data_IF_638211734722
#
_entry.id   IF_638211734722
#
_cell.length_a   1.000
_cell.length_b   1.000
_cell.length_c   1.000
_cell.angle_alpha   90.00
_cell.angle_beta   90.00
_cell.angle_gamma   90.00
#
_symmetry.space_group_name_H-M   'P 1'
#
loop_
_entity.id
_entity.type
_entity.pdbx_description
1 polymer ?
#
# COMPACT_ATOMS: atom_id res chain seq x y z
N UNK A 1 -1.36 -6.20 11.74
CA UNK A 1 -0.81 -5.70 10.59
C UNK A 1 -1.01 -6.85 9.94
N UNK A 2 -1.44 -6.98 8.08
CA UNK A 2 -1.94 -7.90 7.49
C UNK A 2 -0.88 -8.16 6.99
N UNK A 3 -0.31 -9.09 6.21
CA UNK A 3 0.57 -9.37 5.10
C UNK A 3 0.51 -9.96 3.68
N UNK A 4 0.27 -8.74 2.56
CA UNK A 4 0.48 -9.40 1.08
C UNK A 4 1.41 -9.96 0.69
N UNK A 5 1.48 -11.08 0.19
CA UNK A 5 2.17 -11.86 -1.09
C UNK A 5 2.78 -11.26 -2.05
N UNK A 6 3.83 -11.08 -2.20
CA UNK A 6 4.58 -10.81 -3.59
C UNK A 6 5.58 -11.59 -4.14
N UNK A 7 5.66 -11.39 -5.70
CA UNK A 7 6.56 -11.60 -6.36
C UNK A 7 7.60 -11.56 -6.46
N UNK A 8 7.30 -9.91 -6.52
CA UNK A 8 8.36 -8.91 -7.17
C UNK A 8 9.23 -8.47 -6.24
N UNK A 9 10.70 -7.86 -6.59
CA UNK A 9 11.27 -7.24 -5.03
C UNK A 9 10.14 -5.73 -4.40
N UNK A 10 9.59 -5.52 -5.11
CA UNK A 10 8.81 -4.78 -4.38
C UNK A 10 7.27 -4.38 -4.68
N UNK A 11 6.36 -3.78 -4.50
CA UNK A 11 4.89 -3.53 -4.81
C UNK A 11 4.61 -1.87 -4.97
N UNK A 12 4.29 -1.21 -6.10
CA UNK A 12 3.73 0.01 -5.91
C UNK A 12 2.36 0.91 -4.40
N UNK A 13 2.60 1.32 -3.71
CA UNK A 13 1.62 1.71 -2.91
C UNK A 13 -0.09 1.69 -3.80
N UNK A 14 0.10 2.35 -4.63
CA UNK A 14 -1.41 1.90 -5.27
C UNK A 14 -1.67 0.46 -5.72
N UNK A 15 -0.79 -0.24 -6.32
CA UNK A 15 -1.08 -1.41 -7.02
C UNK A 15 -0.90 -2.41 -5.87
N UNK A 16 -0.46 -2.66 -4.47
CA UNK A 16 -0.72 -2.62 -3.12
C UNK A 16 -2.13 -2.47 -2.68
N UNK A 17 -2.63 -1.39 -2.84
CA UNK A 17 -4.03 -1.39 -2.50
C UNK A 17 -5.33 -2.03 -2.72
N UNK A 18 -4.79 -1.59 -4.42
CA UNK A 18 -5.49 -2.72 -5.60
C UNK A 18 -5.69 -3.81 -5.71
N UNK A 19 -4.21 -4.20 -5.09
CA UNK A 19 -4.16 -6.16 -5.34
C UNK A 19 -4.63 -6.48 -3.75
N UNK A 20 -4.71 -5.94 -2.74
CA UNK A 20 -4.86 -6.44 -1.87
C UNK A 20 -6.84 -5.83 -0.99
N UNK A 21 -6.75 -5.76 -2.50
CA UNK A 21 -8.52 -5.80 -2.41
C UNK A 21 -9.31 -4.31 -1.23
N UNK A 22 -8.26 -3.34 -1.12
CA UNK A 22 -8.53 -2.60 -0.43
C UNK A 22 -9.84 -1.10 -1.42
N UNK A 23 -9.27 -1.45 -2.38
CA UNK A 23 -10.34 -0.27 -3.35
C UNK A 23 -10.35 -0.86 -4.52
N UNK A 24 -10.98 -0.45 -5.33
CA UNK A 24 -11.18 -1.62 -6.59
C UNK A 24 -10.51 -0.82 -7.83
N UNK A 25 -10.25 0.04 -7.85
CA UNK A 25 -9.24 0.61 -8.55
C UNK A 25 -8.52 1.60 -8.88
N UNK A 26 -6.92 1.57 -9.95
CA UNK A 26 -6.06 2.60 -9.72
C UNK A 26 -6.13 3.96 -9.68
N UNK A 27 -7.74 4.33 -10.11
CA UNK A 27 -7.71 5.05 -10.00
C UNK A 27 -7.96 6.21 -8.98
N UNK A 28 -9.16 5.43 -8.21
CA UNK A 28 -9.75 5.31 -6.55
C UNK A 28 -8.02 5.26 -5.54
N UNK A 29 -7.36 4.23 -5.86
CA UNK A 29 -6.24 4.33 -5.33
C UNK A 29 -5.39 5.42 -5.11
N UNK A 30 -5.06 5.95 -6.32
CA UNK A 30 -4.35 7.52 -6.80
C UNK A 30 -5.07 8.91 -6.20
N UNK A 31 -6.41 8.97 -6.30
CA UNK A 31 -7.48 10.14 -5.14
C UNK A 31 -7.42 9.82 -3.92
N UNK A 32 -7.28 8.84 -3.42
CA UNK A 32 -6.73 8.75 -1.73
C UNK A 32 -5.71 8.78 -1.45
N UNK A 33 -4.51 8.32 -2.48
CA UNK A 33 -3.19 8.63 -1.75
C UNK A 33 -2.94 9.96 -1.99
N UNK A 34 -3.56 10.72 -3.42
CA UNK A 34 -3.04 12.26 -3.15
C UNK A 34 -3.91 12.73 -1.66
N UNK A 35 -5.37 12.66 -2.08
CA UNK A 35 -5.71 12.96 -0.56
C UNK A 35 -5.45 13.06 1.08
N UNK A 36 -4.18 12.34 1.05
CA UNK A 36 -3.32 12.18 2.27
C UNK A 36 -4.06 11.38 3.46
N UNK A 37 -4.96 10.08 2.61
CA UNK A 37 -5.55 9.16 3.09
C UNK A 37 -4.84 8.04 3.97
N UNK A 38 -3.46 7.86 3.40
CA UNK A 38 -2.81 6.60 3.35
C UNK A 38 -1.65 7.11 4.14
N UNK A 39 -0.94 6.55 5.16
CA UNK A 39 0.48 6.65 5.34
C UNK A 39 1.51 5.50 5.44
N UNK A 40 2.81 5.96 5.21
CA UNK A 40 3.53 4.93 5.08
C UNK A 40 4.79 5.12 6.34
N UNK A 41 5.07 4.17 7.25
CA UNK A 41 5.58 4.35 8.52
C UNK A 41 5.36 5.84 9.28
N UNK A 42 4.00 5.66 9.23
CA UNK A 42 3.51 6.75 10.12
C UNK A 42 3.00 7.93 9.93
N UNK A 43 3.85 8.77 8.69
CA UNK A 43 3.76 9.69 7.60
C UNK A 43 2.70 9.59 6.46
N UNK A 44 1.76 10.62 6.45
CA UNK A 44 0.78 10.58 5.33
C UNK A 44 1.88 10.46 4.39
N UNK A 45 1.37 9.86 3.09
CA UNK A 45 1.99 9.24 2.13
C UNK A 45 1.11 9.42 0.76
N UNK A 46 1.83 11.09 -0.17
CA UNK A 46 0.75 11.37 -1.20
C UNK A 46 1.96 10.63 -2.33
N UNK A 47 2.85 9.40 -2.13
CA UNK A 47 3.22 9.35 -3.18
C UNK A 47 3.16 7.94 -4.02
N UNK A 48 1.87 8.03 -4.56
CA UNK A 48 0.99 6.34 -5.49
C UNK A 48 1.78 5.29 -5.80
N UNK A 49 3.76 5.64 -6.12
CA UNK A 49 4.00 5.39 -6.72
C UNK A 49 5.74 4.84 -5.84
N UNK A 50 4.63 4.97 -4.18
CA UNK A 50 6.37 4.46 -3.23
C UNK A 50 6.15 3.32 -3.16
N UNK A 51 7.51 2.74 -3.79
CA UNK A 51 7.64 1.03 -3.24
C UNK A 51 7.55 0.84 -2.18
N UNK A 52 7.06 -0.22 -2.06
CA UNK A 52 6.68 -1.11 -0.44
C UNK A 52 7.32 -2.19 -0.59
N UNK A 53 7.96 -2.56 0.78
CA UNK A 53 8.86 -3.81 0.94
C UNK A 53 8.41 -4.37 2.02
N UNK A 54 9.02 -5.67 2.82
CA UNK A 54 8.61 -6.15 3.77
C UNK A 54 8.99 -5.38 4.67
N UNK A 55 8.39 -4.92 5.83
CA UNK A 55 9.00 -4.10 7.10
C UNK A 55 8.13 -2.58 6.69
N UNK A 56 7.66 -2.58 5.56
CA UNK A 56 7.20 -1.22 5.46
C UNK A 56 5.88 -1.20 6.17
N UNK A 57 5.26 -0.35 6.78
CA UNK A 57 4.19 -0.12 7.50
C UNK A 57 3.11 0.84 6.75
N UNK A 58 2.30 -0.07 5.96
CA UNK A 58 0.89 0.75 4.83
C UNK A 58 -0.23 0.83 6.43
N UNK A 59 -0.62 2.09 6.79
CA UNK A 59 -2.10 2.70 7.43
C UNK A 59 -3.17 2.82 5.97
N UNK A 60 -3.79 2.55 5.99
CA UNK A 60 -4.75 2.66 5.54
C UNK A 60 -6.13 2.18 5.74
N UNK A 61 -7.60 3.04 6.08
CA UNK A 61 -9.01 2.80 6.16
C UNK A 61 -8.63 2.57 8.20
N UNK A 62 -7.89 2.61 8.90
CA UNK A 62 -7.62 2.09 10.21
C UNK A 62 -6.86 0.49 10.21
N UNK A 63 -6.48 0.00 9.22
CA UNK A 63 -6.02 -1.02 9.73
C UNK A 63 -4.18 -0.93 8.58
N UNK A 64 -3.47 -1.56 9.40
CA UNK A 64 -2.44 -1.42 9.09
C UNK A 64 -1.67 -3.21 7.97
N UNK A 65 -1.04 -3.11 7.36
CA UNK A 65 -0.82 -3.24 5.61
C UNK A 65 0.65 -3.69 5.88
N UNK A 66 1.23 -4.55 5.64
CA UNK A 66 3.38 -4.96 4.79
C UNK A 66 3.02 -5.92 3.95
N UNK A 67 3.92 -6.23 3.35
CA UNK A 67 3.98 -7.26 2.16
C UNK A 67 5.24 -8.24 2.82
N UNK A 68 5.16 -9.81 2.20
CA UNK A 68 5.99 -10.81 2.49
C UNK A 68 6.33 -11.16 0.75
N UNK A 69 7.29 -11.78 0.85
CA UNK A 69 8.10 -12.29 -0.80
C UNK A 69 7.20 -13.57 -0.21
N UNK A 70 6.77 -14.38 -1.76
CA UNK A 70 6.47 -15.39 -1.93
C UNK A 70 7.74 -16.63 -1.54
N UNK A 71 7.97 -17.87 -1.25
CA UNK A 71 8.61 -18.81 -1.42
C UNK A 71 9.33 -19.14 -2.49
#
# INVERSE_FOLDING_TARGET
>A
MKTIVISTEFIKLQDLLKYAGLVETGGEAKELIQGGQVQVGGEVCLQRGKKIRPGDDVLFAGAHYTVGYAD
#
